data_IF_508368932648
#
_entry.id   IF_508368932648
#
_cell.length_a   1.000
_cell.length_b   1.000
_cell.length_c   1.000
_cell.angle_alpha   90.00
_cell.angle_beta   90.00
_cell.angle_gamma   90.00
#
_symmetry.space_group_name_H-M   'P 1'
#
loop_
_entity.id
_entity.type
_entity.pdbx_description
1 polymer ?
#
# COMPACT_ATOMS: atom_id res chain seq x y z
N UNK A 1 -42.91 -10.45 -73.20
CA UNK A 1 -42.02 -9.41 -73.44
C UNK A 1 -41.80 -8.80 -71.66
N UNK A 2 -41.58 -9.20 -70.65
CA UNK A 2 -41.46 -8.43 -69.29
C UNK A 2 -40.65 -7.16 -69.43
N UNK A 3 -40.79 -6.67 -68.68
CA UNK A 3 -40.09 -5.00 -68.62
C UNK A 3 -38.72 -5.02 -67.07
N UNK A 4 -37.85 -4.44 -67.87
CA UNK A 4 -36.76 -4.78 -67.10
C UNK A 4 -36.71 -4.06 -65.86
N UNK A 5 -35.90 -5.09 -65.12
CA UNK A 5 -34.65 -4.92 -63.72
C UNK A 5 -33.95 -3.54 -63.52
N UNK A 6 -34.27 -2.61 -63.07
CA UNK A 6 -33.42 -1.21 -63.05
C UNK A 6 -32.70 -1.37 -61.12
N UNK A 7 -30.96 -1.72 -61.26
CA UNK A 7 -30.59 -2.21 -60.50
C UNK A 7 -30.03 -0.46 -59.47
N UNK A 8 -30.97 -0.22 -58.49
CA UNK A 8 -30.21 0.77 -58.05
C UNK A 8 -29.29 0.93 -56.99
N UNK A 9 -28.21 1.18 -57.22
CA UNK A 9 -27.27 1.17 -56.32
C UNK A 9 -27.59 2.05 -54.81
N UNK A 10 -27.56 1.23 -53.74
CA UNK A 10 -27.40 1.83 -52.86
C UNK A 10 -26.05 2.14 -52.00
N UNK A 11 -25.80 3.10 -52.14
CA UNK A 11 -24.70 3.91 -51.02
C UNK A 11 -24.96 3.97 -49.46
N UNK A 12 -24.53 2.94 -49.06
CA UNK A 12 -24.45 2.82 -47.63
C UNK A 12 -23.47 3.73 -47.29
N UNK A 13 -23.80 5.22 -46.67
CA UNK A 13 -23.01 6.05 -46.03
C UNK A 13 -22.64 5.58 -44.95
N UNK A 14 -21.26 4.88 -44.39
CA UNK A 14 -20.88 4.05 -42.98
C UNK A 14 -20.60 5.68 -42.48
N UNK A 15 -21.47 6.28 -41.45
CA UNK A 15 -20.95 6.79 -40.21
C UNK A 15 -20.05 6.44 -39.42
N UNK A 16 -19.08 6.57 -39.37
CA UNK A 16 -18.05 6.39 -38.44
C UNK A 16 -18.49 7.03 -37.23
N UNK A 17 -18.77 6.05 -36.00
CA UNK A 17 -19.17 7.06 -35.01
C UNK A 17 -17.94 6.86 -34.05
N UNK A 18 -17.49 8.36 -34.70
CA UNK A 18 -16.40 8.47 -33.31
C UNK A 18 -16.76 8.53 -31.49
N UNK A 19 -16.77 7.54 -31.31
CA UNK A 19 -16.57 7.19 -30.03
C UNK A 19 -15.89 7.78 -29.42
N UNK A 20 -15.69 8.89 -28.96
CA UNK A 20 -15.10 9.59 -28.20
C UNK A 20 -14.93 8.85 -26.96
N UNK A 21 -13.45 8.22 -26.84
CA UNK A 21 -12.56 7.45 -25.94
C UNK A 21 -12.25 8.75 -24.75
N UNK A 22 -13.41 8.84 -24.17
CA UNK A 22 -13.31 9.38 -22.16
C UNK A 22 -12.10 8.39 -21.97
N UNK A 23 -11.19 8.70 -22.21
CA UNK A 23 -10.16 8.22 -21.20
C UNK A 23 -10.40 8.37 -19.48
N UNK A 24 -10.73 7.21 -19.28
CA UNK A 24 -11.00 7.56 -17.50
C UNK A 24 -9.32 8.03 -17.60
N UNK A 25 -9.96 9.26 -16.51
CA UNK A 25 -8.70 10.15 -16.24
C UNK A 25 -7.81 9.00 -15.10
N UNK A 26 -6.73 8.54 -15.69
CA UNK A 26 -5.84 8.18 -15.22
C UNK A 26 -5.52 8.49 -13.70
N UNK A 27 -5.46 7.10 -12.76
CA UNK A 27 -5.29 7.55 -11.04
C UNK A 27 -4.08 7.87 -11.19
N UNK A 28 -3.25 7.63 -11.73
CA UNK A 28 -1.94 8.95 -11.93
C UNK A 28 -1.83 10.00 -11.99
N UNK A 29 -2.54 10.20 -13.51
CA UNK A 29 -2.33 11.55 -13.90
C UNK A 29 -2.98 12.66 -12.75
N UNK A 30 -4.32 12.26 -12.34
CA UNK A 30 -5.02 13.30 -11.25
C UNK A 30 -4.41 12.87 -10.03
N UNK A 31 -3.76 12.02 -9.45
CA UNK A 31 -2.81 12.42 -8.59
C UNK A 31 -1.71 13.14 -8.74
N UNK A 32 -0.90 13.01 -9.81
CA UNK A 32 0.19 14.19 -10.58
C UNK A 32 -0.12 15.33 -10.23
N UNK A 33 -1.79 15.35 -10.58
CA UNK A 33 -2.49 16.90 -10.61
C UNK A 33 -2.60 18.14 -9.21
N UNK A 34 -2.98 16.60 -8.52
CA UNK A 34 -2.97 17.01 -6.87
C UNK A 34 -1.94 16.99 -6.53
N UNK A 35 -0.31 17.39 -6.52
CA UNK A 35 1.07 17.09 -6.21
C UNK A 35 1.89 16.42 -5.34
N UNK A 36 0.94 14.72 -5.48
CA UNK A 36 1.34 13.12 -5.53
C UNK A 36 2.55 13.34 -5.94
N UNK A 37 3.51 12.68 -5.73
CA UNK A 37 4.79 12.20 -6.48
C UNK A 37 4.19 11.03 -7.18
N UNK A 38 4.35 11.04 -8.60
CA UNK A 38 4.28 9.93 -9.38
C UNK A 38 5.12 9.27 -9.93
N UNK A 39 6.45 8.22 -9.57
CA UNK A 39 6.65 7.18 -10.06
C UNK A 39 6.74 6.76 -12.02
N UNK A 40 6.66 7.31 -12.68
CA UNK A 40 6.23 6.90 -14.22
C UNK A 40 7.33 5.17 -14.78
N UNK A 41 6.53 4.11 -15.31
CA UNK A 41 7.55 3.51 -16.31
C UNK A 41 8.86 3.85 -17.02
N UNK A 42 9.55 3.38 -16.50
CA UNK A 42 11.22 3.19 -17.36
C UNK A 42 12.06 4.60 -16.87
N UNK A 43 11.22 4.94 -15.69
CA UNK A 43 12.03 6.28 -14.45
C UNK A 43 12.82 5.48 -13.70
N UNK A 44 14.17 5.76 -13.46
CA UNK A 44 14.96 5.33 -12.19
C UNK A 44 14.33 5.02 -11.00
N UNK A 45 13.84 6.18 -10.39
CA UNK A 45 12.80 5.41 -9.34
C UNK A 45 11.78 4.72 -9.36
N UNK A 46 11.00 3.96 -10.61
CA UNK A 46 10.34 3.31 -11.07
C UNK A 46 11.28 1.83 -10.65
N UNK A 47 11.83 2.04 -11.39
CA UNK A 47 13.09 0.94 -11.61
C UNK A 47 13.58 -0.15 -9.89
N UNK A 48 13.91 0.85 -9.63
CA UNK A 48 14.29 1.34 -8.24
C UNK A 48 13.37 -0.30 -7.49
N UNK A 49 12.18 0.57 -7.29
CA UNK A 49 10.99 0.18 -6.31
C UNK A 49 10.64 -1.53 -6.76
N UNK A 50 11.03 -1.92 -8.45
CA UNK A 50 10.55 -3.51 -8.75
C UNK A 50 11.56 -4.12 -8.42
N UNK A 51 12.76 -3.54 -8.49
CA UNK A 51 13.84 -4.34 -7.52
C UNK A 51 14.08 -5.20 -6.62
N UNK A 52 13.23 -4.22 -5.71
CA UNK A 52 13.25 -4.78 -4.27
C UNK A 52 12.05 -6.02 -3.98
N UNK A 53 12.17 -6.79 -4.40
CA UNK A 53 11.29 -7.87 -3.96
C UNK A 53 11.86 -8.84 -3.43
N UNK A 54 11.24 -10.10 -2.51
CA UNK A 54 11.46 -11.09 -1.77
C UNK A 54 11.40 -12.39 -2.94
N UNK A 55 10.32 -12.10 -3.45
CA UNK A 55 9.58 -13.21 -4.55
C UNK A 55 9.56 -12.57 -5.97
N UNK A 56 10.01 -13.50 -6.48
CA UNK A 56 10.47 -13.20 -8.37
C UNK A 56 8.88 -13.11 -9.16
N UNK A 57 8.25 -13.61 -8.62
CA UNK A 57 6.88 -13.67 -9.03
C UNK A 57 5.77 -12.22 -8.45
N UNK A 58 6.24 -11.91 -7.55
CA UNK A 58 5.58 -10.88 -7.39
C UNK A 58 6.64 -9.46 -7.76
N UNK A 59 8.15 -9.63 -7.91
CA UNK A 59 8.79 -8.76 -9.22
C UNK A 59 8.36 -8.91 -10.26
N UNK A 60 8.10 -9.50 -11.05
CA UNK A 60 7.67 -9.85 -12.19
C UNK A 60 6.45 -9.05 -13.15
N UNK A 61 5.84 -8.51 -11.79
CA UNK A 61 4.40 -7.72 -12.34
C UNK A 61 5.11 -6.54 -12.25
N UNK A 62 3.88 -5.87 -13.55
CA UNK A 62 4.29 -4.57 -13.71
C UNK A 62 3.01 -3.47 -12.89
N UNK A 63 3.32 -2.58 -12.29
CA UNK A 63 2.04 -1.23 -12.48
C UNK A 63 2.17 -0.66 -13.13
N UNK A 64 0.88 -0.17 -13.60
CA UNK A 64 0.85 1.37 -14.27
C UNK A 64 1.70 2.64 -13.84
N UNK A 65 1.93 2.75 -12.58
CA UNK A 65 2.57 3.57 -12.14
C UNK A 65 2.62 3.57 -10.58
N UNK A 66 3.52 4.44 -9.60
CA UNK A 66 3.77 4.20 -8.40
C UNK A 66 3.42 5.83 -7.73
N UNK A 67 2.55 5.39 -6.69
CA UNK A 67 2.97 6.84 -5.72
C UNK A 67 3.67 6.60 -4.17
N UNK A 68 4.23 7.18 -4.16
CA UNK A 68 5.06 7.42 -2.99
C UNK A 68 4.90 8.66 -2.17
N UNK A 69 3.81 8.31 -1.43
CA UNK A 69 3.51 9.59 -0.04
C UNK A 69 4.46 9.53 0.62
N UNK A 70 4.53 11.03 1.31
CA UNK A 70 5.85 11.46 2.17
C UNK A 70 4.92 12.07 3.13
N UNK A 71 3.51 11.39 3.66
CA UNK A 71 2.85 11.96 4.88
C UNK A 71 1.72 10.91 5.03
N UNK A 72 0.70 11.15 6.03
CA UNK A 72 -0.65 10.54 5.96
C UNK A 72 -1.27 11.00 5.46
N UNK A 73 -1.16 12.54 5.29
CA UNK A 73 -1.90 13.50 4.65
C UNK A 73 -2.44 13.09 2.89
N UNK A 74 -0.92 13.20 2.68
CA UNK A 74 -0.74 12.33 0.79
C UNK A 74 -0.94 11.22 0.87
N UNK A 75 -1.50 10.57 1.99
CA UNK A 75 -1.99 8.93 1.82
C UNK A 75 -3.46 9.19 1.58
N UNK A 76 -3.75 9.65 2.74
CA UNK A 76 -5.39 10.04 2.41
C UNK A 76 -5.75 10.67 1.24
N UNK A 77 -5.17 11.46 0.61
CA UNK A 77 -5.54 12.02 -0.98
C UNK A 77 -5.79 10.85 -1.08
N UNK A 78 -4.75 10.03 -1.43
CA UNK A 78 -4.41 9.02 -2.29
C UNK A 78 -5.94 8.07 -2.26
N UNK A 79 -5.75 7.78 -0.69
CA UNK A 79 -7.03 6.91 -0.72
C UNK A 79 -8.44 7.33 -1.24
N UNK A 80 -8.35 8.56 -1.06
CA UNK A 80 -9.99 9.01 -1.00
C UNK A 80 -10.21 9.02 -3.21
N UNK A 81 -9.45 9.23 -3.48
CA UNK A 81 -9.38 9.13 -5.45
C UNK A 81 -9.31 7.83 -5.55
N UNK A 82 -8.99 6.81 -4.96
CA UNK A 82 -9.10 5.45 -5.37
C UNK A 82 -10.69 5.24 -4.48
N UNK A 83 -11.22 5.97 -4.07
CA UNK A 83 -12.95 5.52 -4.03
C UNK A 83 -13.75 6.17 -5.20
N UNK A 84 -13.49 6.97 -5.71
CA UNK A 84 -13.80 7.14 -7.26
C UNK A 84 -13.57 6.60 -8.46
N UNK A 85 -12.89 6.01 -8.26
CA UNK A 85 -11.26 4.87 -9.44
C UNK A 85 -11.77 3.36 -9.04
N UNK A 86 -12.37 3.19 -10.37
CA UNK A 86 -12.47 1.61 -10.56
C UNK A 86 -10.71 1.48 -11.02
N UNK A 87 -10.10 1.23 -9.85
CA UNK A 87 -8.44 0.65 -10.00
C UNK A 87 -7.96 -0.02 -9.14
N UNK A 88 -7.32 -0.85 -9.62
CA UNK A 88 -6.93 -1.88 -8.49
C UNK A 88 -5.55 -1.29 -7.97
N UNK A 89 -4.92 -1.70 -6.76
CA UNK A 89 -4.48 -1.35 -6.24
C UNK A 89 -3.79 -2.06 -4.77
N UNK A 90 -2.18 -1.88 -4.88
CA UNK A 90 -1.58 -2.53 -3.93
C UNK A 90 -0.93 -1.65 -3.20
N UNK A 91 -0.31 -2.08 -1.54
CA UNK A 91 0.63 -1.39 -1.37
C UNK A 91 2.49 -2.11 -0.90
N UNK A 92 2.91 -1.26 -0.82
CA UNK A 92 3.99 -1.97 -0.41
C UNK A 92 4.77 -1.52 0.53
N UNK A 93 5.19 -1.93 1.45
CA UNK A 93 6.18 -1.75 2.12
C UNK A 93 7.90 -2.35 1.90
N UNK A 94 8.66 -3.02 2.74
CA UNK A 94 9.32 -3.94 1.92
C UNK A 94 9.08 -4.92 0.88
N UNK A 95 8.30 -5.06 0.70
CA UNK A 95 7.90 -6.41 -0.19
C UNK A 95 8.19 -7.64 0.01
N UNK A 96 8.33 -8.07 1.00
CA UNK A 96 8.69 -9.27 1.58
C UNK A 96 7.57 -11.04 1.41
N UNK A 97 6.25 -10.23 1.26
CA UNK A 97 4.76 -11.21 0.52
C UNK A 97 5.41 -11.77 -0.66
N UNK A 98 5.07 -12.86 -0.44
CA UNK A 98 5.25 -13.96 -1.88
C UNK A 98 4.05 -13.88 -3.06
N UNK A 99 2.88 -13.46 -2.12
CA UNK A 99 1.29 -13.99 -3.04
C UNK A 99 1.59 -12.51 -3.68
N UNK A 100 1.23 -12.95 -5.06
CA UNK A 100 1.15 -12.24 -6.26
C UNK A 100 -0.24 -11.39 -5.89
N UNK A 101 -0.25 -9.82 -5.88
CA UNK A 101 -1.16 -8.77 -5.57
C UNK A 101 -1.63 -7.96 -4.62
N UNK A 102 -0.85 -8.78 -3.47
CA UNK A 102 -0.36 -7.93 -2.05
C UNK A 102 0.42 -6.92 -1.36
N UNK A 103 1.80 -6.89 -2.37
CA UNK A 103 2.32 -6.44 -2.58
C UNK A 103 2.95 -5.51 -3.83
N UNK A 104 2.52 -6.65 -4.41
CA UNK A 104 2.82 -6.05 -6.22
C UNK A 104 1.67 -5.72 -6.77
N UNK A 105 1.62 -5.39 -8.18
CA UNK A 105 0.35 -5.21 -8.73
C UNK A 105 0.67 -5.41 -10.54
N UNK A 106 -0.26 -6.05 -11.28
CA UNK A 106 -0.74 -5.82 -12.30
C UNK A 106 -1.23 -4.89 -12.94
N UNK A 107 -0.72 -3.69 -13.71
CA UNK A 107 -1.74 -2.94 -14.51
C UNK A 107 -2.55 -1.95 -13.91
N UNK A 108 -2.34 -1.88 -12.21
CA UNK A 108 -2.95 -1.12 -11.50
C UNK A 108 -2.46 -0.16 -10.57
N UNK A 109 -2.06 0.77 -9.60
CA UNK A 109 -1.30 1.92 -8.59
C UNK A 109 -0.40 0.97 -7.67
N UNK A 110 0.43 0.55 -7.67
CA UNK A 110 0.80 0.31 -6.35
C UNK A 110 1.82 1.80 -5.75
N UNK A 111 1.25 1.52 -4.35
CA UNK A 111 1.66 2.78 -3.44
C UNK A 111 2.76 2.53 -2.68
N UNK A 112 3.82 2.81 -2.63
CA UNK A 112 4.87 2.81 -1.89
C UNK A 112 5.02 3.42 -0.87
N UNK A 113 5.22 2.72 0.72
CA UNK A 113 5.37 3.86 2.06
C UNK A 113 7.26 4.30 1.75
N UNK A 114 7.85 3.82 1.37
CA UNK A 114 8.83 3.98 1.13
C UNK A 114 9.79 5.39 2.10
N UNK A 115 8.88 6.22 1.55
CA UNK A 115 8.65 7.75 1.57
C UNK A 115 8.44 8.07 3.32
N UNK A 116 7.74 7.06 4.30
CA UNK A 116 6.89 7.07 5.04
C UNK A 116 8.35 6.08 6.08
N UNK A 117 9.53 6.94 6.56
CA UNK A 117 11.11 6.44 6.92
C UNK A 117 11.27 6.80 7.89
N UNK A 118 10.85 7.33 8.90
CA UNK A 118 11.26 8.19 9.67
C UNK A 118 11.45 7.04 11.23
N UNK A 119 12.53 7.20 11.87
CA UNK A 119 13.00 7.03 13.34
C UNK A 119 12.52 7.78 13.89
N UNK A 120 12.08 8.09 14.76
CA UNK A 120 11.94 9.17 16.06
C UNK A 120 12.38 8.33 17.30
N UNK A 121 13.35 8.48 18.24
CA UNK A 121 12.77 7.86 19.59
C UNK A 121 12.93 8.84 20.33
N UNK A 122 12.33 8.54 21.75
CA UNK A 122 11.67 9.31 23.04
C UNK A 122 12.82 9.09 24.61
N UNK A 123 13.44 9.45 24.56
CA UNK A 123 13.92 8.98 25.76
C UNK A 123 13.22 9.06 27.31
N UNK A 124 12.39 9.62 27.11
CA UNK A 124 11.75 10.06 28.57
C UNK A 124 10.80 9.35 28.71
N UNK A 125 9.93 8.62 27.46
CA UNK A 125 9.03 7.51 27.41
C UNK A 125 9.56 6.12 26.93
N UNK A 126 10.59 6.43 26.57
CA UNK A 126 11.13 5.17 25.98
C UNK A 126 10.60 4.58 24.44
N UNK A 127 9.82 5.43 24.44
CA UNK A 127 8.55 5.04 22.85
C UNK A 127 9.76 5.55 21.66
N UNK A 128 8.76 4.57 20.03
CA UNK A 128 9.88 5.26 19.18
C UNK A 128 8.47 5.00 18.48
N UNK A 129 8.35 6.40 17.32
CA UNK A 129 7.97 6.15 16.15
C UNK A 129 8.52 5.65 15.19
N UNK A 130 8.17 4.38 14.70
CA UNK A 130 8.88 4.14 13.65
C UNK A 130 7.60 3.76 12.04
N UNK A 131 8.15 4.75 10.94
CA UNK A 131 8.06 4.71 9.34
C UNK A 131 7.63 3.88 9.04
N UNK A 132 6.69 3.16 8.36
CA UNK A 132 5.75 2.00 7.61
C UNK A 132 6.78 1.79 6.66
N UNK A 133 7.52 2.50 5.86
CA UNK A 133 8.44 2.55 4.65
C UNK A 133 9.67 2.14 4.80
N UNK A 134 10.10 1.83 6.18
CA UNK A 134 11.29 1.19 6.75
C UNK A 134 11.53 -0.37 6.44
N UNK A 135 13.06 -0.37 6.31
CA UNK A 135 13.20 -2.42 6.20
C UNK A 135 13.67 -2.46 8.12
N UNK A 136 13.24 -3.65 8.43
CA UNK A 136 13.35 -4.01 9.86
C UNK A 136 14.74 -3.44 10.34
N UNK A 137 15.91 -3.98 9.35
CA UNK A 137 17.37 -3.30 9.59
C UNK A 137 17.58 -1.84 9.55
N UNK A 138 16.96 -0.77 8.59
CA UNK A 138 16.66 0.28 8.74
C UNK A 138 15.94 0.92 10.32
N UNK A 139 14.93 0.09 10.26
CA UNK A 139 14.42 0.44 11.85
C UNK A 139 15.25 0.39 12.74
N UNK A 140 15.93 -0.70 13.13
CA UNK A 140 16.83 -1.15 14.15
C UNK A 140 18.45 0.28 14.08
N UNK A 141 18.23 0.36 13.31
CA UNK A 141 19.77 1.31 12.90
C UNK A 141 19.32 2.54 13.19
N UNK A 142 18.07 3.36 13.17
CA UNK A 142 17.47 4.80 13.58
C UNK A 142 17.87 4.43 15.57
N UNK A 143 17.79 3.27 15.75
CA UNK A 143 18.26 3.51 17.07
C UNK A 143 19.51 3.06 17.51
N UNK A 144 20.40 2.91 17.03
CA UNK A 144 21.69 2.79 17.21
C UNK A 144 22.49 3.73 18.13
N UNK A 145 22.95 3.56 18.91
CA UNK A 145 22.81 4.26 20.29
C UNK A 145 22.48 4.38 21.68
N UNK A 146 21.16 4.55 21.61
CA UNK A 146 20.21 4.87 22.08
C UNK A 146 20.08 3.36 23.49
N UNK A 147 20.51 2.63 23.13
CA UNK A 147 20.77 1.04 24.31
C UNK A 147 19.23 0.49 23.95
N UNK A 148 18.51 0.71 23.00
CA UNK A 148 17.13 0.39 22.81
C UNK A 148 17.24 -0.73 21.65
N UNK A 149 16.13 -1.74 21.54
CA UNK A 149 15.68 -2.22 20.41
C UNK A 149 14.29 -2.39 20.51
N UNK A 150 13.57 -2.56 19.06
CA UNK A 150 12.29 -3.04 18.83
C UNK A 150 12.02 -4.81 18.76
N UNK A 151 11.29 -5.01 19.30
CA UNK A 151 10.66 -6.50 19.49
C UNK A 151 10.26 -6.52 17.50
N UNK A 152 11.09 -7.21 17.02
CA UNK A 152 10.45 -7.80 15.89
C UNK A 152 10.92 -8.37 14.82
N UNK A 153 11.63 -7.75 13.04
CA UNK A 153 11.76 -8.91 12.22
C UNK A 153 13.17 -9.64 12.43
N UNK A 154 12.92 -11.27 12.37
CA UNK A 154 14.25 -11.97 12.37
C UNK A 154 15.07 -11.73 10.89
N UNK A 155 14.55 -11.41 10.02
CA UNK A 155 15.60 -10.82 8.85
C UNK A 155 15.30 -9.25 8.73
N UNK A 156 16.64 -9.10 8.37
CA UNK A 156 16.41 -7.30 8.39
C UNK A 156 15.51 -6.44 6.96
N UNK A 157 15.33 -7.09 5.59
CA UNK A 157 15.36 -6.86 4.95
C UNK A 157 13.45 -6.99 4.62
N UNK A 158 13.30 -7.33 5.52
CA UNK A 158 10.92 -7.22 5.98
C UNK A 158 11.05 -5.95 6.04
N UNK A 159 9.86 -5.60 5.66
CA UNK A 159 9.35 -4.10 5.63
C UNK A 159 8.49 -4.18 6.93
N UNK A 160 8.47 -3.17 7.76
CA UNK A 160 7.66 -2.77 9.44
C UNK A 160 6.48 -2.89 8.70
N UNK A 161 5.84 -2.20 7.73
CA UNK A 161 4.22 -2.06 7.99
C UNK A 161 3.88 -3.33 7.44
N UNK A 162 3.91 -4.21 6.50
CA UNK A 162 3.47 -5.55 6.25
C UNK A 162 3.71 -6.73 7.36
N UNK A 163 4.90 -6.37 8.41
CA UNK A 163 5.41 -7.22 9.19
C UNK A 163 4.30 -6.61 10.58
N UNK A 164 4.20 -5.60 10.92
CA UNK A 164 3.57 -4.99 11.93
C UNK A 164 2.07 -5.40 11.94
N UNK A 165 1.50 -5.78 10.62
CA UNK A 165 0.23 -5.82 10.29
C UNK A 165 -0.23 -7.23 10.09
N UNK A 166 0.94 -8.18 10.08
CA UNK A 166 1.11 -9.25 9.76
C UNK A 166 1.27 -10.35 11.43
N UNK A 167 1.37 -9.85 12.68
CA UNK A 167 1.27 -10.10 13.83
C UNK A 167 2.96 -9.49 14.21
N UNK A 168 3.70 -10.30 13.35
CA UNK A 168 5.62 -10.03 13.69
C UNK A 168 5.82 -11.24 14.89
N UNK A 169 6.51 -12.15 13.89
CA UNK A 169 6.99 -12.89 15.59
C UNK A 169 8.52 -12.69 15.32
N UNK A 170 9.08 -12.48 16.61
CA UNK A 170 10.65 -11.73 17.05
C UNK A 170 11.55 -13.08 17.76
N UNK A 171 12.47 -12.60 17.32
CA UNK A 171 13.58 -13.43 18.92
C UNK A 171 13.47 -13.04 20.13
N UNK A 172 12.98 -12.52 20.59
CA UNK A 172 12.09 -11.48 21.76
C UNK A 172 10.72 -11.83 22.08
N UNK A 173 10.15 -12.71 21.17
CA UNK A 173 8.69 -12.60 21.34
C UNK A 173 8.19 -13.38 22.67
N UNK A 174 9.38 -14.86 23.12
CA UNK A 174 9.22 -15.59 24.42
C UNK A 174 8.43 -14.89 25.24
N UNK A 175 9.47 -13.55 25.53
CA UNK A 175 9.26 -12.36 26.70
C UNK A 175 8.32 -11.53 26.61
N UNK A 176 8.53 -11.01 25.35
CA UNK A 176 7.52 -9.89 24.79
C UNK A 176 6.47 -9.52 23.73
N UNK A 177 5.68 -11.28 23.52
CA UNK A 177 4.77 -11.71 22.71
C UNK A 177 5.78 -11.30 21.08
N UNK A 178 4.16 -11.01 20.45
CA UNK A 178 4.86 -10.47 18.98
C UNK A 178 4.40 -9.38 18.93
N UNK A 179 5.28 -8.88 17.76
CA UNK A 179 6.15 -7.13 17.43
C UNK A 179 4.79 -6.93 17.33
N UNK A 180 3.57 -6.23 16.76
CA UNK A 180 1.99 -5.92 16.83
C UNK A 180 1.54 -5.65 18.24
N UNK A 181 2.25 -6.53 19.30
CA UNK A 181 1.49 -6.62 20.88
C UNK A 181 2.42 -5.29 21.16
N UNK A 182 3.52 -4.57 20.94
CA UNK A 182 4.32 -4.09 21.72
C UNK A 182 3.85 -2.56 20.86
N UNK A 183 2.76 -2.15 20.16
CA UNK A 183 2.94 -0.81 19.19
C UNK A 183 1.72 -0.27 20.02
N UNK A 184 2.23 0.45 21.03
CA UNK A 184 1.14 1.94 21.86
C UNK A 184 -0.15 2.54 20.79
N UNK A 185 0.35 2.64 19.47
CA UNK A 185 -0.36 3.53 18.48
C UNK A 185 -0.21 3.10 17.20
N UNK A 186 -1.18 3.22 16.31
CA UNK A 186 -1.20 3.09 14.54
C UNK A 186 -1.61 4.21 13.98
N UNK A 187 -1.11 5.11 13.96
CA UNK A 187 -1.73 6.29 12.88
C UNK A 187 -2.53 5.21 11.59
N UNK A 188 -3.33 5.33 11.09
CA UNK A 188 -4.44 4.66 9.75
C UNK A 188 -5.01 5.70 9.05
N UNK A 189 -4.98 5.88 7.96
CA UNK A 189 -5.62 6.26 6.83
C UNK A 189 -6.74 5.19 6.66
N UNK A 190 -7.72 5.06 6.54
CA UNK A 190 -9.16 4.86 6.97
C UNK A 190 -9.59 4.70 5.10
N UNK A 191 -10.49 3.62 4.37
CA UNK A 191 -10.93 3.80 3.32
C UNK A 191 -11.48 4.89 2.69
N UNK A 192 -12.14 5.69 3.60
CA UNK A 192 -13.03 7.09 3.28
C UNK A 192 -11.92 8.05 3.32
N UNK A 193 -11.02 7.64 3.84
CA UNK A 193 -9.58 8.54 4.04
C UNK A 193 -9.59 9.68 5.44
N UNK A 194 -10.01 9.33 6.22
CA UNK A 194 -10.17 10.07 7.37
C UNK A 194 -8.42 9.45 8.06
N UNK A 195 -7.96 10.56 8.75
CA UNK A 195 -6.97 9.78 9.59
C UNK A 195 -7.11 9.56 10.77
N UNK A 196 -6.94 8.56 11.59
CA UNK A 196 -6.95 8.06 12.50
C UNK A 196 -5.77 7.18 13.69
N UNK A 197 -6.46 7.52 14.99
CA UNK A 197 -5.23 6.66 15.93
C UNK A 197 -6.36 6.06 16.55
N UNK A 198 -5.49 4.36 16.23
CA UNK A 198 -5.93 3.34 16.78
C UNK A 198 -4.82 3.52 17.75
N UNK A 199 -5.37 3.11 19.18
CA UNK A 199 -4.76 2.72 20.67
C UNK A 199 -5.84 1.67 20.92
N UNK A 200 -5.05 1.64 22.48
CA UNK A 200 -6.07 1.49 23.71
C UNK A 200 -7.36 1.99 24.16
N UNK A 201 -7.03 3.49 24.07
CA UNK A 201 -8.12 4.60 24.51
C UNK A 201 -9.17 4.87 22.89
N UNK A 202 -8.92 4.69 22.05
CA UNK A 202 -8.65 5.70 20.72
C UNK A 202 -9.54 4.36 19.51
N UNK A 203 -10.65 4.42 18.91
CA UNK A 203 -10.14 3.44 17.98
C UNK A 203 -10.28 1.78 17.95
N UNK A 204 -10.72 1.46 19.50
CA UNK A 204 -9.86 0.33 20.30
C UNK A 204 -10.43 -0.94 19.21
N UNK A 205 -11.43 -1.10 18.46
CA UNK A 205 -11.51 -2.00 17.38
C UNK A 205 -11.20 -2.16 16.49
N UNK A 206 -10.39 -0.95 15.63
CA UNK A 206 -9.14 -0.75 14.33
C UNK A 206 -8.20 -1.49 15.23
N UNK A 207 -7.55 -0.71 16.52
CA UNK A 207 -6.35 -1.23 17.40
C UNK A 207 -6.49 -2.88 17.25
N UNK A 208 -7.88 -3.33 17.90
CA UNK A 208 -7.61 -5.03 18.21
C UNK A 208 -7.56 -5.66 17.00
N UNK A 209 -8.39 -5.17 15.82
CA UNK A 209 -8.16 -5.97 14.15
C UNK A 209 -6.78 -6.12 14.17
N UNK A 210 -5.93 -4.71 13.85
CA UNK A 210 -4.53 -5.03 13.68
C UNK A 210 -3.82 -5.56 14.54
N UNK A 211 -3.73 -5.90 15.72
CA UNK A 211 -2.85 -6.79 16.63
C UNK A 211 -3.07 -7.97 17.27
N UNK A 212 -4.56 -7.97 16.83
CA UNK A 212 -5.14 -9.53 17.06
C UNK A 212 -4.74 -10.31 15.98
N UNK A 213 -3.56 -10.94 16.12
CA UNK A 213 -3.36 -12.17 15.68
C UNK A 213 -2.83 -13.12 17.07
N UNK A 214 -4.44 -13.53 17.79
CA UNK A 214 -4.23 -13.90 18.99
C UNK A 214 -4.43 -15.71 18.99
N UNK A 215 -3.88 -16.42 19.02
CA UNK A 215 -3.86 -17.93 18.59
C UNK A 215 -4.43 -18.47 19.95
N UNK A 216 -4.90 -17.51 21.16
CA UNK A 216 -5.68 -17.74 22.24
C UNK A 216 -6.95 -17.30 22.47
N UNK A 217 -7.65 -16.16 21.94
CA UNK A 217 -8.83 -15.41 21.76
C UNK A 217 -9.87 -16.41 20.78
N UNK A 218 -10.11 -17.24 21.37
CA UNK A 218 -11.99 -17.74 20.79
C UNK A 218 -12.23 -16.39 20.54
N UNK A 219 -12.34 -16.29 19.20
CA UNK A 219 -13.51 -15.34 18.77
C UNK A 219 -15.03 -15.46 19.45
N UNK A 220 -15.44 -15.04 20.33
CA UNK A 220 -16.91 -14.73 20.78
C UNK A 220 -17.47 -13.31 19.83
N UNK A 221 -17.78 -13.61 18.70
CA UNK A 221 -19.18 -12.74 18.16
C UNK A 221 -20.01 -13.06 19.20
N UNK A 222 -20.81 -12.37 20.01
CA UNK A 222 -21.93 -11.85 20.54
C UNK A 222 -22.36 -10.91 19.48
N UNK A 223 -23.81 -10.97 18.86
CA UNK A 223 -24.53 -10.24 17.88
C UNK A 223 -25.17 -8.71 18.90
#
# INVERSE_FOLDING_TARGET
>A
MRPGQTWRTAIVTSLAAFCSLATAADICSKLNQQGITIENRLTIPFLNVLQDYWSTACGDLRPTCIASPKSALEMSQIVKELHDIDTLFAVKSGGHMPNNGFASIQDGLLITTQNLNNVIYNAEDQTAIIGPGLSWEDAQKGLDGTGRTLVGGRLGGVGVGGYMLGGGLSFLSSQYGWAANNVINFEVVLANGTIVNANEKENTGTQMSIASWDPRQRMTVEQ
#
